data_IF_549934197470
#
_entry.id   IF_549934197470
#
_cell.length_a   1.000
_cell.length_b   1.000
_cell.length_c   1.000
_cell.angle_alpha   90.00
_cell.angle_beta   90.00
_cell.angle_gamma   90.00
#
_symmetry.space_group_name_H-M   'P 1'
#
loop_
_entity.id
_entity.type
_entity.pdbx_description
1 polymer ?
#
# COMPACT_ATOMS: atom_id res chain seq x y z
N UNK A 1 -12.91 8.29 23.79
CA UNK A 1 -13.40 7.95 22.31
C UNK A 1 -12.55 7.29 21.38
N UNK A 2 -13.00 6.54 20.49
CA UNK A 2 -12.07 5.64 20.00
C UNK A 2 -12.15 6.08 17.99
N UNK A 3 -11.23 6.36 17.46
CA UNK A 3 -11.09 6.91 15.86
C UNK A 3 -10.67 5.90 15.22
N UNK A 4 -11.05 5.80 13.72
CA UNK A 4 -10.73 4.69 12.92
C UNK A 4 -10.51 5.40 11.53
N UNK A 5 -9.78 4.37 10.65
CA UNK A 5 -9.42 4.52 9.42
C UNK A 5 -9.70 3.99 8.56
N UNK A 6 -10.70 4.74 7.28
CA UNK A 6 -11.39 3.50 6.41
C UNK A 6 -10.64 4.17 5.05
N UNK A 7 -10.05 3.22 4.34
CA UNK A 7 -9.25 3.44 2.79
C UNK A 7 -10.05 2.52 2.31
N UNK A 8 -10.84 3.08 1.28
CA UNK A 8 -11.27 2.69 0.03
C UNK A 8 -10.49 1.88 -0.96
N UNK A 9 -11.24 0.99 -1.53
CA UNK A 9 -10.25 0.57 -3.02
C UNK A 9 -9.97 1.31 -3.95
N UNK A 10 -9.24 1.25 -4.83
CA UNK A 10 -9.70 2.09 -6.63
C UNK A 10 -8.12 2.01 -7.02
N UNK A 11 -7.74 0.91 -6.93
CA UNK A 11 -6.25 1.01 -7.86
C UNK A 11 -5.44 1.98 -7.50
N UNK A 12 -4.89 2.78 -9.22
CA UNK A 12 -3.89 3.57 -8.98
C UNK A 12 -4.66 4.84 -8.93
N UNK A 13 -6.33 4.82 -8.88
CA UNK A 13 -6.82 6.21 -8.16
C UNK A 13 -6.62 6.38 -6.04
N UNK A 14 -6.08 5.43 -5.81
CA UNK A 14 -5.85 5.36 -4.35
C UNK A 14 -4.01 6.47 -4.21
N UNK A 15 -3.60 6.60 -4.74
CA UNK A 15 -2.29 7.41 -5.15
C UNK A 15 -2.72 8.76 -4.47
N UNK A 16 -4.22 9.40 -4.45
CA UNK A 16 -4.28 10.29 -3.88
C UNK A 16 -4.52 10.32 -2.33
N UNK A 17 -5.21 8.85 -2.26
CA UNK A 17 -4.92 8.67 -0.92
C UNK A 17 -4.07 8.52 -0.18
N UNK A 18 -2.87 7.70 -0.92
CA UNK A 18 -1.65 8.34 -0.33
C UNK A 18 -0.70 8.98 -0.11
N UNK A 19 -1.16 10.25 -0.28
CA UNK A 19 -0.58 11.38 -0.46
C UNK A 19 -1.32 12.08 1.01
N UNK A 20 -2.68 11.83 1.15
CA UNK A 20 -3.35 12.65 2.55
C UNK A 20 -2.44 11.44 3.41
N UNK A 21 -2.30 10.50 3.39
CA UNK A 21 -2.17 9.49 4.43
C UNK A 21 -0.33 9.71 4.80
N UNK A 22 0.66 10.18 4.02
CA UNK A 22 1.26 10.88 4.29
C UNK A 22 1.76 11.85 4.98
N UNK A 23 0.64 12.74 4.26
CA UNK A 23 0.78 13.89 5.66
C UNK A 23 0.22 13.38 6.90
N UNK A 24 -0.63 12.82 6.92
CA UNK A 24 -0.79 11.96 8.15
C UNK A 24 0.27 11.79 9.45
N UNK A 25 0.99 10.62 8.41
CA UNK A 25 1.71 10.20 9.03
C UNK A 25 3.12 11.19 9.20
N UNK A 26 3.36 11.86 8.66
CA UNK A 26 4.28 13.22 9.37
C UNK A 26 3.49 14.25 10.32
N UNK A 27 2.87 14.39 10.02
CA UNK A 27 2.16 15.04 11.60
C UNK A 27 1.99 14.28 12.58
N UNK A 28 2.21 12.89 12.57
CA UNK A 28 2.33 12.07 13.73
C UNK A 28 0.68 11.68 13.93
N UNK A 29 -0.12 11.94 13.38
CA UNK A 29 -1.72 11.40 13.67
C UNK A 29 -1.70 9.94 12.67
N UNK A 30 -1.80 8.97 14.11
CA UNK A 30 -2.22 7.85 14.53
C UNK A 30 -3.63 7.33 15.01
N UNK A 31 -3.93 6.18 14.27
CA UNK A 31 -5.51 5.47 14.78
C UNK A 31 -5.50 4.45 15.49
N UNK A 32 -6.37 4.06 16.44
CA UNK A 32 -6.41 3.36 17.10
C UNK A 32 -6.30 1.70 16.16
N UNK A 33 -7.10 2.11 14.94
CA UNK A 33 -7.52 1.05 13.81
C UNK A 33 -7.96 1.11 12.68
N UNK A 34 -7.77 0.18 11.42
CA UNK A 34 -7.82 0.59 9.89
C UNK A 34 -7.97 -0.44 9.13
N UNK A 35 -9.14 0.02 8.76
CA UNK A 35 -9.72 -1.14 7.79
C UNK A 35 -9.59 -0.77 6.36
N UNK A 36 -8.79 -1.82 5.61
CA UNK A 36 -8.38 -1.12 3.74
C UNK A 36 -9.18 -2.53 3.19
N UNK A 37 -9.71 -1.88 2.05
CA UNK A 37 -10.14 -2.45 0.93
C UNK A 37 -9.05 -2.67 -0.41
N UNK A 38 -8.36 -3.42 -1.05
CA UNK A 38 -8.20 -3.67 -2.34
C UNK A 38 -6.97 -2.73 -2.34
N UNK A 39 -6.62 -1.69 -3.27
CA UNK A 39 -5.77 -0.56 -3.09
C UNK A 39 -5.67 0.13 -1.78
N UNK A 40 -6.58 0.35 -0.92
CA UNK A 40 -6.49 0.85 0.32
C UNK A 40 -5.96 -0.03 1.67
N UNK A 41 -6.26 -1.37 1.11
CA UNK A 41 -5.48 -2.41 1.89
C UNK A 41 -3.74 -2.32 1.36
N UNK A 42 -3.45 -2.31 0.22
CA UNK A 42 -2.49 -2.63 -0.27
C UNK A 42 -1.53 -1.26 0.18
N UNK A 43 -2.17 -0.09 0.01
CA UNK A 43 -1.23 1.20 0.29
C UNK A 43 -1.10 1.63 2.25
N UNK A 44 -2.59 0.97 2.52
CA UNK A 44 -2.56 1.27 3.88
C UNK A 44 -1.65 0.62 4.72
N UNK A 45 -0.64 -0.53 4.09
CA UNK A 45 0.13 -1.09 5.07
C UNK A 45 1.32 -0.24 5.39
N UNK A 46 1.24 0.79 4.60
CA UNK A 46 2.77 1.53 4.43
C UNK A 46 2.53 2.56 5.46
N UNK A 47 1.55 2.92 5.98
CA UNK A 47 0.51 3.37 7.54
C UNK A 47 1.44 3.10 8.91
N UNK A 48 0.80 1.64 8.84
CA UNK A 48 1.37 0.83 9.82
C UNK A 48 3.14 0.15 10.08
N UNK A 49 3.81 0.18 8.84
CA UNK A 49 4.85 0.41 8.78
C UNK A 49 5.56 1.75 8.97
N UNK A 50 4.68 3.13 9.21
CA UNK A 50 5.35 4.07 9.21
C UNK A 50 6.48 4.65 8.35
N UNK A 51 6.19 4.09 7.55
CA UNK A 51 6.88 4.38 5.94
C UNK A 51 6.28 6.16 5.12
N UNK A 52 6.27 7.14 5.50
CA UNK A 52 5.64 8.22 4.51
C UNK A 52 6.38 8.25 3.08
N UNK A 53 5.15 8.60 2.20
CA UNK A 53 6.39 8.29 0.78
C UNK A 53 6.32 7.19 0.27
N UNK A 54 6.82 6.23 0.50
CA UNK A 54 6.57 4.94 -0.02
C UNK A 54 5.96 4.48 -0.79
N UNK A 55 4.63 4.66 -0.84
CA UNK A 55 3.10 4.32 -1.36
C UNK A 55 3.46 4.68 -2.88
N UNK A 56 3.71 6.51 -2.68
CA UNK A 56 3.54 7.10 -3.80
C UNK A 56 5.16 7.10 -4.07
N UNK A 57 6.31 6.58 -3.97
CA UNK A 57 7.77 6.45 -4.68
C UNK A 57 7.72 5.27 -5.36
N UNK A 58 7.19 4.18 -4.81
CA UNK A 58 7.32 2.86 -5.76
C UNK A 58 6.20 3.03 -6.86
N UNK A 59 5.15 3.28 -6.80
CA UNK A 59 4.24 3.31 -7.25
C UNK A 59 4.59 4.68 -9.00
N UNK A 60 5.06 5.73 -8.61
CA UNK A 60 5.78 6.61 -9.76
C UNK A 60 6.93 6.19 -10.67
N UNK A 61 7.73 5.21 -9.37
CA UNK A 61 9.24 4.89 -10.01
C UNK A 61 8.56 3.99 -11.53
N UNK A 62 7.79 2.83 -10.71
CA UNK A 62 7.21 1.68 -11.65
C UNK A 62 6.01 1.96 -12.49
N UNK A 63 5.44 2.94 -12.72
CA UNK A 63 4.59 3.26 -13.46
C UNK A 63 4.25 2.87 -14.66
N UNK A 64 5.92 2.82 -15.17
CA UNK A 64 6.08 2.49 -16.74
C UNK A 64 6.49 1.11 -17.25
N UNK A 65 6.51 0.71 -15.87
CA UNK A 65 7.60 -0.76 -16.19
C UNK A 65 6.60 -1.71 -16.12
N UNK A 66 6.78 -2.43 -17.46
CA UNK A 66 5.23 -3.35 -18.08
C UNK A 66 5.64 -4.53 -16.82
N UNK A 67 6.64 -4.78 -16.06
CA UNK A 67 6.39 -6.02 -15.10
C UNK A 67 5.59 -5.11 -13.39
N UNK A 68 5.59 -4.18 -13.92
CA UNK A 68 4.58 -3.33 -12.61
C UNK A 68 3.28 -3.86 -13.04
N UNK A 69 2.40 -3.30 -13.85
CA UNK A 69 1.18 -3.01 -14.15
C UNK A 69 1.08 -3.47 -16.13
N UNK A 70 0.48 -4.77 -16.91
CA UNK A 70 0.38 -4.46 -17.82
C UNK A 70 -0.53 -5.75 -18.48
N UNK A 71 -1.07 -5.38 -19.67
CA UNK A 71 -2.28 -6.21 -20.23
C UNK A 71 -1.60 -7.41 -20.48
N UNK A 72 -0.45 -7.01 -20.80
CA UNK A 72 0.41 -8.66 -21.10
C UNK A 72 0.71 -9.18 -19.71
N UNK A 73 0.71 -8.83 -18.75
CA UNK A 73 0.36 -9.37 -17.31
C UNK A 73 -0.42 -10.40 -16.98
N UNK A 74 -1.90 -9.53 -17.37
CA UNK A 74 -3.13 -10.16 -17.30
C UNK A 74 -3.24 -11.28 -18.03
N UNK A 75 -2.61 -11.51 -19.02
CA UNK A 75 -2.94 -12.23 -20.38
C UNK A 75 -2.33 -13.35 -20.17
N UNK A 76 -1.43 -13.30 -19.35
CA UNK A 76 -0.38 -14.34 -19.10
C UNK A 76 -0.16 -14.92 -17.97
N UNK A 77 -0.88 -14.42 -16.77
CA UNK A 77 -1.01 -14.71 -15.27
C UNK A 77 -1.88 -14.39 -14.62
N UNK A 78 -3.09 -14.02 -15.64
CA UNK A 78 -4.65 -13.38 -14.74
C UNK A 78 -4.49 -12.36 -13.92
N UNK A 79 -3.19 -11.87 -13.26
CA UNK A 79 -3.04 -11.02 -12.23
C UNK A 79 -2.90 -9.54 -13.51
N UNK A 80 -3.76 -8.35 -13.35
CA UNK A 80 -2.63 -6.92 -14.19
C UNK A 80 -1.20 -6.43 -13.43
N UNK A 81 -1.80 -6.37 -12.12
CA UNK A 81 0.08 -6.39 -11.41
C UNK A 81 0.53 -7.10 -11.41
N UNK A 82 1.65 -7.23 -11.62
CA UNK A 82 2.30 -8.55 -11.44
C UNK A 82 2.83 -8.96 -10.16
N UNK A 83 2.82 -10.39 -9.61
CA UNK A 83 2.90 -10.79 -7.95
C UNK A 83 3.83 -10.73 -7.64
N UNK A 84 4.88 -11.49 -8.54
CA UNK A 84 6.09 -11.45 -8.75
C UNK A 84 6.93 -9.93 -8.07
N UNK A 85 6.52 -9.19 -8.98
CA UNK A 85 7.62 -7.71 -8.89
C UNK A 85 6.66 -6.73 -8.09
N UNK A 86 5.36 -6.84 -7.72
CA UNK A 86 4.66 -6.05 -7.07
C UNK A 86 5.08 -6.51 -5.40
N UNK A 87 4.69 -7.43 -5.09
CA UNK A 87 4.87 -8.21 -3.90
C UNK A 87 5.99 -8.75 -3.55
N UNK A 88 7.09 -9.10 -4.57
CA UNK A 88 8.47 -9.85 -4.26
C UNK A 88 9.22 -8.70 -4.20
N UNK A 89 9.81 -8.35 -5.41
CA UNK A 89 10.70 -7.46 -5.90
C UNK A 89 10.90 -6.25 -5.30
N UNK A 90 9.68 -5.65 -5.46
CA UNK A 90 9.53 -4.33 -4.84
C UNK A 90 9.68 -4.35 -3.52
N UNK A 91 8.76 -4.96 -2.56
CA UNK A 91 9.05 -4.84 -1.54
C UNK A 91 10.16 -5.62 -0.15
N UNK A 92 11.01 -6.72 -1.03
CA UNK A 92 12.17 -6.51 -0.88
C UNK A 92 13.91 -6.83 -1.44
N UNK A 93 13.24 -5.85 -2.43
CA UNK A 93 14.66 -5.46 -2.56
C UNK A 93 14.69 -3.95 -3.49
N UNK A 94 13.78 -3.60 -4.16
CA UNK A 94 14.42 -2.16 -4.84
C UNK A 94 13.10 -1.09 -3.78
N UNK A 95 12.19 -1.40 -3.09
CA UNK A 95 11.66 -0.30 -2.19
C UNK A 95 11.74 -0.58 -0.84
N UNK A 96 12.40 -0.99 0.46
CA UNK A 96 12.20 -2.13 1.21
C UNK A 96 11.31 -1.66 2.42
N UNK A 97 10.22 -2.73 2.44
CA UNK A 97 8.98 -2.91 3.37
C UNK A 97 9.49 -2.93 4.91
N UNK A 98 9.22 -1.81 5.96
CA UNK A 98 9.59 -2.32 7.13
C UNK A 98 8.97 -3.38 7.86
N UNK A 99 9.24 -4.66 7.81
CA UNK A 99 7.90 -5.89 8.25
C UNK A 99 8.09 -5.56 9.51
N UNK A 100 9.20 -5.10 9.88
CA UNK A 100 9.21 -5.21 11.97
C UNK A 100 8.44 -4.12 12.51
N UNK A 101 8.59 -2.72 11.55
CA UNK A 101 7.82 -1.51 12.54
C UNK A 101 5.98 -1.85 11.95
N UNK A 102 5.89 -2.55 10.49
CA UNK A 102 4.33 -3.04 10.89
C UNK A 102 3.72 -4.08 11.52
N UNK A 103 4.99 -5.20 11.92
CA UNK A 103 4.31 -5.99 12.98
C UNK A 103 4.62 -5.51 14.73
N UNK A 104 5.37 -4.75 15.14
CA UNK A 104 5.44 -3.53 16.17
C UNK A 104 4.39 -2.98 16.65
N UNK A 105 3.92 -2.05 15.72
CA UNK A 105 2.74 -1.49 15.55
C UNK A 105 1.36 -1.83 15.86
N UNK A 106 0.95 -1.46 17.07
CA UNK A 106 -0.20 -2.32 18.09
C UNK A 106 -1.95 -1.76 17.41
N UNK A 107 -1.50 -1.03 16.28
CA UNK A 107 -2.55 -0.89 15.25
C UNK A 107 -3.52 -1.64 14.99
N UNK A 108 -4.87 -1.89 15.06
CA UNK A 108 -5.34 -2.77 14.35
C UNK A 108 -5.81 -2.51 12.64
N UNK A 109 -5.47 -3.65 12.28
CA UNK A 109 -5.83 -3.36 10.70
C UNK A 109 -6.88 -4.99 9.77
N UNK A 110 -7.46 -3.98 9.35
CA UNK A 110 -8.89 -5.33 8.92
C UNK A 110 -8.34 -5.14 7.46
N UNK A 111 -8.41 -6.22 6.84
CA UNK A 111 -8.30 -6.46 4.85
C UNK A 111 -10.04 -6.83 5.37
N UNK A 112 -10.70 -6.22 4.02
CA UNK A 112 -11.71 -6.52 2.95
C UNK A 112 -11.23 -7.34 1.86
N UNK A 113 -12.20 -8.51 1.47
CA UNK A 113 -11.60 -8.99 0.32
C UNK A 113 -13.18 -9.34 0.15
N UNK A 114 -13.43 -9.44 -1.41
CA UNK A 114 -14.72 -9.77 -1.78
C UNK A 114 -14.04 -10.99 -3.83
#
# INVERSE_FOLDING_TARGET
MKTGLVLEGGAMRGLFTCGITDVLMENSVSFPGMIGVSAGAAFGCNIKSKQPGRALRYNLRFARDKRYCSIRNLLFTGDIFSREFCWHTVPFELDIFDSRAFAENPMEFHLAVT
#
